data_IF_839515215479
#
_entry.id   IF_839515215479
#
_cell.length_a   1.000
_cell.length_b   1.000
_cell.length_c   1.000
_cell.angle_alpha   90.00
_cell.angle_beta   90.00
_cell.angle_gamma   90.00
#
_symmetry.space_group_name_H-M   'P 1'
#
loop_
_entity.id
_entity.type
_entity.pdbx_description
1 polymer ?
#
# COMPACT_ATOMS: atom_id res chain seq x y z
N UNK A 1 39.71 48.63 -0.62
CA UNK A 1 39.77 47.42 0.16
C UNK A 1 38.25 46.93 0.38
N UNK A 2 37.27 48.53 -0.67
CA UNK A 2 36.16 48.58 -0.09
C UNK A 2 35.42 48.16 -1.06
N UNK A 3 35.60 48.23 -2.28
CA UNK A 3 34.78 47.93 -3.49
C UNK A 3 34.91 46.06 -3.54
N UNK A 4 36.25 45.63 -3.33
CA UNK A 4 36.17 44.33 -3.48
C UNK A 4 35.01 43.69 -2.40
N UNK A 5 35.15 43.95 -1.15
CA UNK A 5 33.97 43.83 -0.02
C UNK A 5 32.29 43.44 -0.57
N UNK A 6 32.19 45.07 -1.14
CA UNK A 6 30.96 44.64 -1.87
C UNK A 6 30.53 44.23 -3.06
N UNK A 7 31.91 43.51 -4.25
CA UNK A 7 30.97 42.89 -4.99
C UNK A 7 31.20 40.81 -4.46
N UNK A 8 31.71 40.74 -3.04
CA UNK A 8 31.57 39.56 -2.47
C UNK A 8 29.91 39.11 -2.01
N UNK A 9 29.74 40.62 -1.43
CA UNK A 9 28.24 40.80 -0.98
C UNK A 9 27.41 40.53 -1.85
N UNK A 10 27.31 40.90 -3.14
CA UNK A 10 26.41 41.07 -3.97
C UNK A 10 26.37 39.60 -4.67
N UNK A 11 27.51 38.83 -4.62
CA UNK A 11 27.70 37.89 -5.02
C UNK A 11 27.24 36.63 -4.69
N UNK A 12 27.47 37.23 -3.22
CA UNK A 12 26.97 35.80 -1.73
C UNK A 12 25.40 36.03 -1.81
N UNK A 13 24.09 37.13 -1.99
CA UNK A 13 23.00 37.71 -2.54
C UNK A 13 22.31 37.01 -3.37
N UNK A 14 23.11 36.93 -4.30
CA UNK A 14 22.87 35.96 -5.84
C UNK A 14 22.69 34.67 -5.76
N UNK A 15 23.57 34.17 -5.20
CA UNK A 15 24.03 32.71 -4.62
C UNK A 15 22.40 32.23 -3.72
N UNK A 16 22.19 33.36 -2.86
CA UNK A 16 20.89 33.04 -1.85
C UNK A 16 19.78 32.53 -2.15
N UNK A 17 19.12 33.82 -3.71
CA UNK A 17 18.44 33.82 -4.92
C UNK A 17 18.14 32.84 -5.46
N UNK A 18 18.73 31.68 -5.84
CA UNK A 18 18.76 30.57 -6.39
C UNK A 18 18.34 29.51 -6.05
N UNK A 19 18.56 29.33 -4.64
CA UNK A 19 17.90 28.41 -3.69
C UNK A 19 16.67 28.44 -3.37
N UNK A 20 15.90 29.39 -3.69
CA UNK A 20 14.48 29.72 -3.14
C UNK A 20 13.49 29.34 -4.19
N UNK A 21 14.08 28.60 -5.36
CA UNK A 21 13.20 28.63 -6.42
C UNK A 21 13.19 27.04 -6.68
N UNK A 22 13.70 26.28 -5.88
CA UNK A 22 13.57 24.76 -5.51
C UNK A 22 12.70 24.36 -4.49
N UNK A 23 11.33 24.92 -4.79
CA UNK A 23 10.44 24.09 -4.06
C UNK A 23 10.13 22.95 -4.94
N UNK A 24 10.12 22.27 -3.82
CA UNK A 24 9.91 20.33 -3.57
C UNK A 24 8.62 20.45 -4.43
N UNK A 25 8.00 19.70 -5.46
CA UNK A 25 6.78 19.72 -5.88
C UNK A 25 6.40 18.92 -4.58
N UNK A 26 4.91 19.77 -4.08
CA UNK A 26 4.47 18.43 -3.21
C UNK A 26 4.05 17.58 -4.28
N UNK A 27 4.12 15.95 -3.67
CA UNK A 27 3.80 14.86 -4.31
C UNK A 27 2.72 14.68 -3.85
N UNK A 28 1.85 15.13 -4.67
CA UNK A 28 0.22 14.74 -4.56
C UNK A 28 -0.29 13.08 -4.81
N UNK A 29 -0.59 12.69 -4.05
CA UNK A 29 -1.22 11.24 -4.27
C UNK A 29 -2.03 11.40 -5.62
N UNK A 30 -1.72 9.65 -6.60
CA UNK A 30 -2.30 9.67 -8.39
C UNK A 30 -3.73 9.40 -7.91
N UNK A 31 -4.26 11.05 -8.57
CA UNK A 31 -6.05 10.45 -8.21
C UNK A 31 -6.58 9.50 -9.22
N UNK A 32 -5.93 8.45 -10.08
CA UNK A 32 -6.38 7.23 -10.65
C UNK A 32 -5.78 6.17 -9.90
N UNK A 33 -5.19 6.46 -8.43
CA UNK A 33 -4.52 5.05 -7.72
C UNK A 33 -5.28 5.01 -6.33
N UNK A 34 -6.65 3.95 -6.48
CA UNK A 34 -7.44 3.74 -5.71
C UNK A 34 -7.29 2.91 -4.44
N UNK A 35 -6.79 2.83 -3.03
CA UNK A 35 -5.94 2.09 -1.99
C UNK A 35 -7.20 1.65 -1.19
N UNK A 36 -7.28 0.71 -0.71
CA UNK A 36 -8.46 0.15 0.42
C UNK A 36 -7.33 -0.89 0.81
N UNK A 37 -8.01 0.03 2.53
CA UNK A 37 -7.40 -0.74 3.25
C UNK A 37 -8.42 -2.50 4.13
N UNK A 38 -8.27 -3.36 4.62
CA UNK A 38 -9.10 -4.78 4.29
C UNK A 38 -8.64 -4.85 6.20
N UNK A 39 -9.37 -4.92 6.90
CA UNK A 39 -9.13 -5.38 8.16
C UNK A 39 -10.05 -5.86 8.83
N UNK A 40 -9.95 -6.59 9.81
CA UNK A 40 -11.08 -7.42 10.45
C UNK A 40 -10.54 -9.01 10.63
N UNK A 41 -11.31 -9.83 10.73
CA UNK A 41 -10.75 -10.85 11.04
C UNK A 41 -10.46 -12.07 10.07
N UNK A 42 -10.71 -13.72 10.19
CA UNK A 42 -10.34 -14.50 9.27
C UNK A 42 -11.42 -14.75 8.55
N UNK A 43 -12.44 -14.14 8.28
CA UNK A 43 -13.17 -14.38 7.17
C UNK A 43 -12.78 -12.78 6.09
N UNK A 44 -12.21 -11.85 6.37
CA UNK A 44 -11.35 -11.37 5.93
C UNK A 44 -10.03 -11.31 5.15
N UNK A 45 -9.31 -12.14 6.16
CA UNK A 45 -8.12 -12.95 6.22
C UNK A 45 -8.28 -13.90 4.71
N UNK A 46 -9.32 -14.07 5.02
CA UNK A 46 -9.65 -15.77 4.17
C UNK A 46 -8.90 -16.89 4.15
N UNK A 47 -8.99 -17.77 3.01
CA UNK A 47 -8.12 -19.02 3.03
C UNK A 47 -9.22 -20.26 2.90
N UNK A 48 -10.39 -19.84 2.06
CA UNK A 48 -11.05 -21.06 1.85
C UNK A 48 -10.23 -21.39 0.25
N UNK A 49 -10.64 -22.45 -0.39
CA UNK A 49 -10.55 -22.50 -1.55
C UNK A 49 -11.16 -22.10 -2.54
N UNK A 50 -10.95 -21.60 -3.84
CA UNK A 50 -11.79 -20.72 -4.47
C UNK A 50 -12.30 -22.29 -5.32
N UNK A 51 -14.08 -21.74 -5.84
CA UNK A 51 -14.64 -22.67 -6.38
C UNK A 51 -13.96 -22.52 -8.17
N UNK A 52 -14.73 -23.78 -8.54
CA UNK A 52 -14.71 -23.03 -10.37
C UNK A 52 -14.57 -22.00 -10.85
N UNK A 53 -16.57 -21.34 -10.38
CA UNK A 53 -16.46 -20.19 -10.77
C UNK A 53 -15.60 -18.95 -10.52
N UNK A 54 -14.62 -18.98 -9.93
CA UNK A 54 -13.68 -17.93 -8.80
C UNK A 54 -12.57 -18.19 -10.04
N UNK A 55 -11.85 -19.14 -10.97
CA UNK A 55 -10.78 -19.52 -11.81
C UNK A 55 -10.74 -18.58 -12.95
N UNK A 56 -12.05 -18.42 -13.51
CA UNK A 56 -12.13 -17.49 -15.00
C UNK A 56 -11.77 -15.89 -14.90
N UNK A 57 -11.40 -15.28 -13.66
CA UNK A 57 -11.02 -14.24 -14.05
C UNK A 57 -9.14 -13.41 -14.63
N UNK A 58 -10.02 -13.22 -15.39
CA UNK A 58 -8.67 -12.52 -16.35
C UNK A 58 -8.22 -10.96 -15.80
N UNK A 59 -8.21 -10.44 -14.73
CA UNK A 59 -8.40 -8.78 -14.58
C UNK A 59 -6.84 -9.39 -14.42
N UNK A 60 -5.68 -8.64 -15.01
CA UNK A 60 -4.52 -8.47 -14.54
C UNK A 60 -4.19 -7.26 -13.58
N UNK A 61 -3.23 -7.51 -12.80
CA UNK A 61 -2.72 -6.33 -12.36
C UNK A 61 -3.23 -5.50 -10.88
N UNK A 62 -3.89 -6.33 -9.62
CA UNK A 62 -4.18 -5.88 -8.46
C UNK A 62 -3.01 -5.54 -7.87
N UNK A 63 -2.72 -4.05 -7.12
CA UNK A 63 -1.89 -4.00 -6.55
C UNK A 63 -1.69 -4.61 -4.86
N UNK A 64 -0.85 -5.20 -4.33
CA UNK A 64 -1.08 -5.23 -2.84
C UNK A 64 0.42 -4.51 -2.26
N UNK A 65 0.24 -4.30 -1.37
CA UNK A 65 1.23 -4.12 -0.30
C UNK A 65 1.28 -5.31 0.71
N UNK A 66 2.91 -5.37 0.55
CA UNK A 66 2.93 -6.59 2.08
C UNK A 66 3.24 -5.92 3.55
N UNK A 67 1.82 -6.47 4.52
CA UNK A 67 2.06 -6.65 5.55
C UNK A 67 2.81 -6.97 6.84
N UNK A 68 3.50 -7.70 6.16
CA UNK A 68 4.62 -8.34 6.73
C UNK A 68 6.07 -8.50 5.95
N UNK A 69 7.15 -8.43 6.87
CA UNK A 69 8.21 -9.23 5.54
C UNK A 69 8.43 -10.63 5.15
N UNK A 70 7.85 -10.28 3.45
CA UNK A 70 8.16 -11.81 3.08
C UNK A 70 9.41 -11.88 2.18
N UNK A 71 10.55 -12.88 2.89
CA UNK A 71 11.91 -12.58 2.29
C UNK A 71 11.66 -13.72 1.21
N UNK A 72 10.78 -14.85 0.96
CA UNK A 72 10.87 -15.60 0.03
C UNK A 72 10.82 -14.97 -1.09
N UNK A 73 9.26 -14.12 -1.55
CA UNK A 73 9.50 -12.96 -2.90
C UNK A 73 10.59 -11.71 -2.15
N UNK A 74 10.86 -11.48 -1.62
CA UNK A 74 12.32 -10.07 -0.86
C UNK A 74 11.22 -9.33 -1.47
N UNK A 75 10.09 -9.06 -0.34
CA UNK A 75 9.35 -7.97 -0.06
C UNK A 75 9.93 -7.67 1.48
N UNK A 76 9.42 -6.26 1.56
CA UNK A 76 9.33 -6.06 3.07
C UNK A 76 7.88 -5.43 3.00
N UNK A 77 7.67 -5.72 4.49
CA UNK A 77 6.92 -4.39 4.93
C UNK A 77 6.42 -2.85 4.45
N UNK A 78 5.59 -2.77 3.67
CA UNK A 78 5.28 -1.07 3.03
C UNK A 78 5.70 -1.59 1.52
N UNK A 79 6.39 -2.45 1.18
CA UNK A 79 6.39 -2.59 -0.58
C UNK A 79 5.14 -3.32 -1.21
N UNK A 80 4.97 -2.33 -2.43
CA UNK A 80 4.02 -2.77 -3.54
C UNK A 80 4.13 -4.25 -4.78
N UNK A 81 3.58 -4.82 -4.55
CA UNK A 81 3.93 -5.46 -5.68
C UNK A 81 2.66 -5.82 -6.11
N UNK A 82 2.67 -6.41 -7.39
CA UNK A 82 1.75 -6.51 -8.67
C UNK A 82 1.41 -8.39 -8.02
N UNK A 83 0.22 -8.67 -8.12
CA UNK A 83 -0.43 -9.46 -8.43
C UNK A 83 -0.42 -10.62 -9.76
N UNK A 84 0.41 -11.60 -9.61
CA UNK A 84 0.15 -12.50 -10.97
C UNK A 84 -1.30 -13.11 -11.46
N UNK A 85 -1.31 -13.33 -12.29
CA UNK A 85 -2.28 -13.58 -13.18
C UNK A 85 -2.55 -15.31 -12.61
N UNK A 86 -4.26 -15.51 -12.61
CA UNK A 86 -4.31 -17.30 -11.89
C UNK A 86 -3.73 -17.97 -11.73
N UNK A 87 -3.09 -18.77 -13.60
CA UNK A 87 -2.05 -19.39 -14.23
C UNK A 87 -1.16 -19.72 -13.41
N UNK A 88 -0.54 -18.85 -12.85
CA UNK A 88 0.89 -18.56 -11.92
C UNK A 88 0.81 -18.60 -9.99
N UNK A 89 -0.77 -19.18 -9.94
CA UNK A 89 -0.76 -18.48 -8.25
C UNK A 89 -1.17 -20.20 -7.37
N UNK A 90 -0.98 -19.74 -6.18
CA UNK A 90 -1.46 -21.04 -5.74
C UNK A 90 -2.93 -20.42 -5.17
N UNK A 91 -4.27 -20.89 -5.77
CA UNK A 91 -5.34 -20.71 -5.88
C UNK A 91 -5.95 -21.35 -3.99
N UNK A 92 -5.54 -21.35 -3.48
CA UNK A 92 -5.94 -21.69 -2.03
C UNK A 92 -5.48 -20.58 -1.22
N UNK A 93 -4.85 -19.23 -1.83
CA UNK A 93 -4.35 -17.94 -1.29
C UNK A 93 -5.44 -16.65 -1.78
N UNK A 94 -6.21 -17.11 -2.67
CA UNK A 94 -7.72 -16.02 -3.18
C UNK A 94 -8.22 -16.01 -1.64
N UNK A 95 -8.45 -13.84 -1.81
CA UNK A 95 -8.77 -13.61 -0.48
C UNK A 95 -10.02 -12.67 -1.09
N UNK A 96 -11.13 -12.13 -0.43
CA UNK A 96 -12.12 -12.00 -0.73
C UNK A 96 -11.53 -10.17 -1.15
N UNK A 97 -10.45 -9.96 -0.69
CA UNK A 97 -10.10 -8.52 -1.08
C UNK A 97 -9.43 -8.58 -2.73
N UNK A 98 -9.03 -9.88 -3.08
CA UNK A 98 -8.29 -9.85 -4.52
C UNK A 98 -9.50 -9.60 -5.42
N UNK A 99 -11.20 -10.27 -5.15
CA UNK A 99 -12.06 -10.56 -5.98
C UNK A 99 -12.91 -9.30 -5.95
N UNK A 100 -13.26 -8.25 -4.99
CA UNK A 100 -13.46 -7.23 -4.63
C UNK A 100 -12.65 -6.05 -5.24
N UNK A 101 -10.87 -6.32 -5.22
CA UNK A 101 -9.74 -5.51 -6.40
C UNK A 101 -10.45 -5.34 -7.97
N UNK A 102 -10.29 -6.68 -8.33
CA UNK A 102 -10.82 -7.16 -9.54
C UNK A 102 -12.03 -7.09 -10.21
N UNK A 103 -13.12 -6.82 -9.63
CA UNK A 103 -14.81 -6.36 -9.91
C UNK A 103 -14.03 -4.64 -10.10
N UNK A 104 -13.39 -4.04 -9.40
CA UNK A 104 -13.18 -2.54 -9.54
C UNK A 104 -12.63 -2.25 -10.31
N UNK A 105 -11.16 -2.93 -10.80
CA UNK A 105 -10.33 -3.15 -11.97
C UNK A 105 -11.17 -3.19 -13.36
N UNK A 106 -12.56 -4.26 -13.08
CA UNK A 106 -13.57 -4.43 -14.47
C UNK A 106 -13.67 -3.24 -15.05
N UNK A 107 -14.64 -2.60 -13.82
CA UNK A 107 -15.65 -1.46 -14.14
C UNK A 107 -14.92 -0.03 -13.99
N UNK A 108 -13.70 -0.07 -14.02
CA UNK A 108 -13.44 1.65 -14.30
C UNK A 108 -12.44 1.97 -15.24
N UNK A 109 -12.45 3.25 -15.83
CA UNK A 109 -11.86 3.27 -16.88
C UNK A 109 -10.29 3.11 -17.01
N UNK A 110 -9.79 2.96 -18.14
CA UNK A 110 -8.40 2.75 -18.75
C UNK A 110 -7.71 3.95 -17.93
N UNK A 111 -6.23 3.16 -17.23
CA UNK A 111 -5.07 3.45 -16.43
C UNK A 111 -5.63 4.19 -15.24
N UNK A 112 -6.59 3.43 -14.61
CA UNK A 112 -7.16 3.34 -12.85
C UNK A 112 -6.11 2.01 -12.64
N UNK A 113 -5.78 2.05 -11.26
CA UNK A 113 -4.92 1.39 -10.55
C UNK A 113 -6.06 0.90 -9.19
N UNK A 114 -5.70 0.11 -8.71
CA UNK A 114 -6.49 -0.65 -7.58
C UNK A 114 -5.43 -1.35 -6.71
N UNK A 115 -5.24 -1.24 -5.29
CA UNK A 115 -4.39 -1.46 -4.02
C UNK A 115 -5.54 -1.90 -3.16
N UNK A 116 -4.62 -2.99 -2.71
CA UNK A 116 -5.28 -3.54 -1.26
C UNK A 116 -4.36 -3.52 -0.19
N UNK A 117 -4.20 -2.98 0.87
CA UNK A 117 -3.87 -3.41 2.29
C UNK A 117 -4.10 -4.40 3.15
N UNK A 118 -4.01 -5.54 3.10
CA UNK A 118 -4.68 -6.47 4.15
C UNK A 118 -3.98 -6.86 5.59
N UNK A 119 -4.67 -6.13 6.60
CA UNK A 119 -4.02 -6.25 7.89
C UNK A 119 -4.97 -6.53 8.78
N UNK A 120 -5.79 -7.85 7.83
CA UNK A 120 -6.50 -8.97 8.90
C UNK A 120 -5.91 -10.09 9.68
N UNK A 121 -6.44 -9.84 11.22
CA UNK A 121 -5.96 -10.63 11.75
C UNK A 121 -7.00 -12.21 12.26
N UNK A 122 -6.59 -13.23 11.87
CA UNK A 122 -7.68 -13.90 12.10
C UNK A 122 -7.37 -14.89 13.88
N UNK A 123 -8.55 -14.70 13.91
CA UNK A 123 -9.15 -15.29 15.63
C UNK A 123 -9.27 -14.32 16.50
N UNK A 124 -9.15 -12.71 15.94
CA UNK A 124 -8.69 -11.60 17.04
C UNK A 124 -10.25 -11.54 17.03
N UNK A 125 -10.37 -10.77 18.71
CA UNK A 125 -11.52 -9.82 18.64
C UNK A 125 -11.73 -8.27 18.47
N UNK A 126 -12.47 -7.87 18.38
CA UNK A 126 -12.68 -6.35 17.94
C UNK A 126 -11.65 -5.57 18.72
N UNK A 127 -11.55 -6.00 20.37
CA UNK A 127 -10.56 -5.03 20.65
C UNK A 127 -8.81 -4.90 20.62
N UNK A 128 -8.06 -5.86 19.56
CA UNK A 128 -7.69 -5.29 18.79
C UNK A 128 -7.17 -4.41 18.02
N UNK A 129 -8.40 -4.13 17.39
CA UNK A 129 -8.56 -2.55 16.85
C UNK A 129 -8.84 -1.40 17.66
N UNK A 130 -8.99 -1.55 18.66
CA UNK A 130 -9.04 -0.53 19.98
C UNK A 130 -7.78 0.38 20.04
N UNK A 131 -7.52 1.62 19.93
CA UNK A 131 -6.27 2.05 19.82
C UNK A 131 -5.66 2.65 21.38
N UNK A 132 -6.50 2.65 22.24
CA UNK A 132 -6.44 2.73 24.09
C UNK A 132 -6.36 1.56 24.89
N UNK A 133 -6.34 0.08 23.95
CA UNK A 133 -6.62 -0.68 25.14
C UNK A 133 -6.12 -2.06 24.37
N UNK A 134 -5.29 -1.96 22.78
CA UNK A 134 -4.91 -3.38 22.27
C UNK A 134 -3.97 -4.33 23.08
N UNK A 135 -3.19 -3.08 23.60
CA UNK A 135 -2.02 -3.49 24.15
C UNK A 135 -2.23 -4.59 25.08
N UNK A 136 -3.46 -4.23 26.09
CA UNK A 136 -3.90 -4.77 27.02
C UNK A 136 -4.42 -6.46 27.13
N UNK A 137 -5.22 -6.23 25.44
CA UNK A 137 -6.10 -8.03 24.72
C UNK A 137 -4.64 -8.44 24.15
N UNK A 138 -3.63 -8.09 24.11
CA UNK A 138 -1.95 -8.68 23.64
C UNK A 138 -1.71 -9.48 24.78
N UNK A 139 -1.77 -9.32 25.57
CA UNK A 139 -1.28 -9.65 26.57
C UNK A 139 -2.24 -10.81 27.28
N UNK A 140 -3.27 -11.42 26.38
CA UNK A 140 -4.43 -11.85 27.11
C UNK A 140 -4.84 -13.08 25.72
N UNK A 141 -4.20 -12.51 24.95
CA UNK A 141 -4.73 -13.52 23.50
C UNK A 141 -3.40 -14.48 23.10
N UNK A 142 -4.27 -15.39 23.24
CA UNK A 142 -3.36 -16.93 22.87
C UNK A 142 -2.48 -16.72 21.52
N UNK A 143 -1.21 -16.97 21.64
CA UNK A 143 -0.05 -16.95 20.34
C UNK A 143 -0.10 -18.09 19.35
#
# INVERSE_FOLDING_TARGET
MKMKVRSIVAAMALVTSLGAFAQEEEKKPDPKFHIYLCFGQSNMAGGENPGPQDMENKAECLWKMATTDMPRQQLKVGDWYLTKPLEGRNISQLRLADFFGWTMLEDMPEGYRVGVINVSVPGCKIELFEEDTYAEYLKTAES
#
